data_IF_281566929822
#
_entry.id   IF_281566929822
#
_cell.length_a   1.000
_cell.length_b   1.000
_cell.length_c   1.000
_cell.angle_alpha   90.00
_cell.angle_beta   90.00
_cell.angle_gamma   90.00
#
_symmetry.space_group_name_H-M   'P 1'
#
loop_
_entity.id
_entity.type
_entity.pdbx_description
1 polymer ?
#
# COMPACT_ATOMS: atom_id res chain seq x y z
N UNK A 1 77.46 -33.77 28.33
CA UNK A 1 76.83 -33.36 26.37
C UNK A 1 74.83 -33.83 26.76
N UNK A 2 74.10 -32.38 27.29
CA UNK A 2 72.85 -32.59 27.94
C UNK A 2 72.11 -32.24 26.40
N UNK A 3 71.50 -33.01 25.77
CA UNK A 3 70.34 -32.66 24.46
C UNK A 3 69.22 -31.57 25.37
N UNK A 4 69.15 -30.78 24.76
CA UNK A 4 67.93 -29.67 24.90
C UNK A 4 66.52 -30.39 24.21
N UNK A 5 65.57 -30.60 24.64
CA UNK A 5 64.45 -31.57 24.31
C UNK A 5 63.49 -30.42 23.89
N UNK A 6 63.31 -29.54 22.04
CA UNK A 6 62.38 -28.68 21.95
C UNK A 6 61.08 -29.16 21.85
N UNK A 7 60.50 -28.73 22.86
CA UNK A 7 58.51 -28.78 22.85
C UNK A 7 58.37 -28.00 22.00
N UNK A 8 57.40 -29.14 21.06
CA UNK A 8 57.31 -28.79 19.71
C UNK A 8 55.90 -27.63 20.31
N UNK A 9 55.86 -26.70 20.56
CA UNK A 9 54.57 -25.63 20.59
C UNK A 9 53.06 -25.99 19.22
N UNK A 10 52.17 -26.86 20.18
CA UNK A 10 51.06 -27.01 19.04
C UNK A 10 50.48 -25.85 19.21
N UNK A 11 49.63 -25.50 18.19
CA UNK A 11 48.91 -23.91 18.05
C UNK A 11 47.30 -24.53 18.49
N UNK A 12 46.93 -23.89 19.84
CA UNK A 12 45.69 -24.07 20.04
C UNK A 12 45.01 -23.18 19.52
N UNK A 13 44.19 -24.21 18.37
CA UNK A 13 42.87 -23.55 17.57
C UNK A 13 41.78 -23.28 18.30
N UNK A 14 41.34 -22.51 18.89
CA UNK A 14 40.06 -22.38 19.60
C UNK A 14 39.01 -21.22 18.93
N UNK A 15 37.99 -21.57 18.46
CA UNK A 15 37.51 -21.36 18.09
C UNK A 15 36.67 -20.07 18.33
N UNK A 16 36.87 -18.87 18.32
CA UNK A 16 36.41 -17.21 19.05
C UNK A 16 34.61 -17.65 19.02
N UNK A 17 33.66 -18.16 19.53
CA UNK A 17 32.43 -17.88 19.54
C UNK A 17 31.94 -17.14 19.69
N UNK A 18 32.08 -15.90 20.35
CA UNK A 18 31.80 -14.38 20.89
C UNK A 18 31.66 -13.92 19.93
N UNK A 19 32.75 -13.47 18.56
CA UNK A 19 32.67 -12.86 16.95
C UNK A 19 30.97 -13.71 16.37
N UNK A 20 30.57 -14.69 16.58
CA UNK A 20 29.90 -15.67 15.85
C UNK A 20 28.97 -15.40 16.29
N UNK A 21 28.61 -15.34 17.83
CA UNK A 21 27.40 -15.11 18.29
C UNK A 21 26.58 -13.14 18.19
N UNK A 22 27.54 -12.44 18.18
CA UNK A 22 27.28 -10.93 17.81
C UNK A 22 26.74 -10.84 15.74
N UNK A 23 27.30 -11.77 15.02
CA UNK A 23 26.81 -11.79 13.98
C UNK A 23 25.46 -12.34 13.54
N UNK A 24 25.24 -13.49 14.60
CA UNK A 24 23.75 -13.93 14.49
C UNK A 24 22.62 -13.39 15.43
N UNK A 25 23.08 -12.55 16.63
CA UNK A 25 22.20 -11.75 17.15
C UNK A 25 21.61 -10.12 16.09
N UNK A 26 22.48 -9.76 15.65
CA UNK A 26 22.50 -8.69 14.54
C UNK A 26 21.79 -9.17 13.72
N UNK A 27 21.52 -10.43 13.09
CA UNK A 27 20.73 -10.88 12.20
C UNK A 27 19.64 -10.80 12.51
N UNK A 28 18.66 -11.65 14.01
CA UNK A 28 17.86 -11.61 14.40
C UNK A 28 17.04 -10.42 15.06
N UNK A 29 18.11 -9.12 15.49
CA UNK A 29 17.62 -7.98 15.83
C UNK A 29 17.04 -7.40 14.58
N UNK A 30 17.71 -7.06 12.89
CA UNK A 30 17.04 -6.67 11.70
C UNK A 30 15.80 -7.57 11.30
N UNK A 31 15.61 -8.49 11.63
CA UNK A 31 14.68 -9.32 11.32
C UNK A 31 13.61 -8.85 12.37
N UNK A 32 13.63 -8.80 13.56
CA UNK A 32 12.45 -8.10 14.28
C UNK A 32 12.08 -6.85 14.27
N UNK A 33 13.27 -5.68 13.89
CA UNK A 33 12.65 -4.35 13.69
C UNK A 33 11.96 -4.46 12.15
N UNK A 34 12.08 -5.34 11.15
CA UNK A 34 11.67 -5.25 10.17
C UNK A 34 9.75 -5.21 9.73
N UNK A 35 9.39 -6.54 10.83
CA UNK A 35 7.93 -6.72 11.07
C UNK A 35 7.13 -5.77 11.53
N UNK A 36 7.26 -4.35 12.33
CA UNK A 36 6.59 -3.52 12.40
C UNK A 36 6.41 -2.53 11.03
N UNK A 37 7.21 -2.51 10.30
CA UNK A 37 7.44 -2.18 8.91
C UNK A 37 6.02 -2.23 8.21
N UNK A 38 5.45 -3.38 8.34
CA UNK A 38 4.71 -4.19 7.24
C UNK A 38 3.07 -3.71 7.17
N UNK A 39 3.11 -2.80 8.61
CA UNK A 39 1.56 -2.45 9.07
C UNK A 39 1.55 -0.89 8.63
N UNK A 40 2.03 -0.46 7.28
CA UNK A 40 1.38 0.79 7.16
C UNK A 40 0.22 0.78 6.11
N UNK A 41 -0.82 0.09 6.69
CA UNK A 41 -1.94 0.18 6.03
C UNK A 41 -2.60 1.80 7.23
N UNK A 42 -3.20 2.80 6.31
CA UNK A 42 -3.71 3.69 6.84
C UNK A 42 -5.42 2.92 6.54
N UNK A 43 -5.97 3.24 7.81
CA UNK A 43 -7.17 3.06 8.07
C UNK A 43 -8.13 4.08 6.92
N UNK A 44 -8.85 3.86 5.87
CA UNK A 44 -9.22 4.43 5.17
C UNK A 44 -11.04 4.37 5.81
N UNK A 45 -11.77 5.17 6.61
CA UNK A 45 -13.10 4.85 6.94
C UNK A 45 -13.62 5.52 5.62
N UNK A 46 -14.58 4.56 4.83
CA UNK A 46 -15.26 5.13 4.08
C UNK A 46 -16.56 5.86 4.30
N UNK A 47 -17.41 6.57 3.71
CA UNK A 47 -18.00 7.55 4.35
C UNK A 47 -19.30 5.93 3.65
N UNK A 48 -20.15 5.94 4.21
CA UNK A 48 -21.60 4.98 3.83
C UNK A 48 -22.41 5.83 3.61
N UNK A 49 -22.52 5.71 2.44
CA UNK A 49 -23.63 6.52 1.25
C UNK A 49 -24.74 5.83 1.73
N UNK A 50 -26.09 6.70 2.33
CA UNK A 50 -27.50 6.52 2.12
C UNK A 50 -27.74 6.76 0.94
N UNK A 51 -27.70 6.25 -0.03
CA UNK A 51 -28.09 5.93 -1.15
C UNK A 51 -29.47 5.22 -1.13
N UNK A 52 -30.63 6.11 -0.84
CA UNK A 52 -31.36 6.26 -1.21
C UNK A 52 -31.89 5.12 -2.47
N UNK A 53 -32.44 3.78 -2.48
CA UNK A 53 -33.05 3.14 -3.96
C UNK A 53 -33.34 4.20 -4.46
N UNK A 54 -33.24 4.39 -5.68
CA UNK A 54 -34.36 4.95 -6.91
C UNK A 54 -35.21 4.20 -6.46
N UNK A 55 -36.82 4.86 -5.28
CA UNK A 55 -38.04 4.49 -5.92
C UNK A 55 -38.63 3.89 -6.92
N UNK A 56 -38.52 2.61 -7.51
CA UNK A 56 -38.80 2.12 -8.70
C UNK A 56 -38.82 3.53 -9.92
N UNK A 57 -37.81 4.18 -10.35
CA UNK A 57 -38.25 5.31 -11.14
C UNK A 57 -37.95 4.65 -12.49
N UNK A 58 -39.27 4.44 -13.33
CA UNK A 58 -39.09 4.44 -14.36
C UNK A 58 -38.01 4.99 -15.31
N UNK A 59 -37.43 4.71 -16.06
CA UNK A 59 -36.13 4.27 -16.98
C UNK A 59 -36.47 5.57 -17.94
N UNK A 60 -38.06 6.30 -18.26
CA UNK A 60 -37.86 7.69 -18.24
C UNK A 60 -37.81 8.83 -17.57
N UNK A 61 -37.62 8.61 -16.63
CA UNK A 61 -37.63 9.44 -15.46
C UNK A 61 -36.01 10.07 -14.81
N UNK A 62 -35.19 9.07 -15.43
CA UNK A 62 -33.84 9.26 -15.12
C UNK A 62 -32.87 9.91 -16.12
N UNK A 63 -32.40 11.09 -15.66
CA UNK A 63 -31.49 11.93 -16.46
C UNK A 63 -29.83 11.79 -15.78
N UNK A 64 -29.75 11.26 -16.95
CA UNK A 64 -27.60 10.97 -16.63
C UNK A 64 -27.33 11.56 -17.09
N UNK A 65 -26.48 12.85 -16.36
CA UNK A 65 -25.24 13.98 -16.72
C UNK A 65 -24.28 13.18 -16.53
N UNK A 66 -23.48 13.42 -17.54
CA UNK A 66 -21.47 12.77 -17.56
C UNK A 66 -20.50 14.11 -18.06
N UNK A 67 -19.53 13.82 -17.51
CA UNK A 67 -19.14 15.14 -16.91
C UNK A 67 -17.53 14.45 -17.94
N UNK A 68 -17.02 15.27 -18.72
CA UNK A 68 -15.31 14.49 -19.07
C UNK A 68 -14.26 14.83 -18.83
N UNK A 69 -13.12 14.71 -19.18
CA UNK A 69 -11.63 15.40 -18.60
C UNK A 69 -11.76 16.65 -18.64
N UNK A 70 -12.17 17.22 -19.91
CA UNK A 70 -12.15 18.20 -20.39
C UNK A 70 -13.32 19.38 -20.01
N UNK A 71 -14.10 18.81 -18.57
CA UNK A 71 -15.22 19.44 -18.07
C UNK A 71 -16.63 19.85 -18.90
N UNK A 72 -16.46 19.03 -20.49
CA UNK A 72 -18.09 19.44 -20.92
C UNK A 72 -19.06 18.16 -20.37
N UNK A 73 -20.10 18.53 -20.51
CA UNK A 73 -21.22 17.85 -20.10
C UNK A 73 -22.00 17.15 -21.25
N UNK A 74 -22.63 15.89 -20.91
CA UNK A 74 -23.49 15.50 -21.49
C UNK A 74 -24.36 14.79 -21.32
N UNK A 75 -25.67 15.04 -21.61
CA UNK A 75 -27.07 14.19 -21.02
C UNK A 75 -26.83 12.54 -21.91
N UNK A 76 -27.33 11.67 -21.77
CA UNK A 76 -27.96 10.31 -22.22
C UNK A 76 -27.02 10.10 -22.92
N UNK A 77 -25.71 9.68 -23.28
CA UNK A 77 -24.63 8.85 -24.08
C UNK A 77 -24.62 8.84 -25.39
N UNK A 78 -24.50 10.04 -25.31
CA UNK A 78 -23.97 10.70 -26.85
C UNK A 78 -23.83 12.24 -27.44
N UNK A 79 -24.87 13.08 -26.58
CA UNK A 79 -24.55 14.45 -26.72
C UNK A 79 -23.86 15.57 -25.86
N UNK A 80 -23.22 16.14 -26.61
CA UNK A 80 -22.29 17.35 -25.55
C UNK A 80 -23.32 18.46 -25.48
N UNK A 81 -23.48 19.29 -24.35
CA UNK A 81 -24.52 20.27 -23.96
C UNK A 81 -23.65 21.25 -23.72
N UNK A 82 -23.78 22.46 -23.93
CA UNK A 82 -23.48 23.90 -23.14
C UNK A 82 -24.13 24.02 -21.86
N UNK A 83 -23.39 24.68 -20.88
CA UNK A 83 -24.03 25.13 -19.92
C UNK A 83 -25.63 25.72 -19.63
N UNK A 84 -25.67 26.26 -20.83
CA UNK A 84 -27.09 26.81 -20.88
C UNK A 84 -28.53 25.51 -21.41
N UNK A 85 -27.89 24.94 -22.19
CA UNK A 85 -28.56 23.66 -22.28
C UNK A 85 -29.26 22.65 -21.42
N UNK A 86 -27.75 22.47 -21.13
CA UNK A 86 -27.90 21.61 -19.66
C UNK A 86 -29.03 22.09 -18.74
N UNK A 87 -28.75 23.33 -18.41
CA UNK A 87 -29.62 24.16 -17.08
C UNK A 87 -30.86 23.82 -17.48
N UNK A 88 -31.43 24.07 -18.83
CA UNK A 88 -32.34 23.91 -19.49
C UNK A 88 -33.21 22.57 -19.68
N UNK A 89 -32.21 22.01 -19.69
CA UNK A 89 -32.98 19.96 -19.38
C UNK A 89 -32.84 19.57 -18.50
N UNK A 90 -32.40 20.11 -17.36
CA UNK A 90 -32.70 19.63 -15.68
C UNK A 90 -33.30 20.45 -14.92
N UNK A 91 -34.14 21.80 -15.33
CA UNK A 91 -35.01 22.31 -14.91
C UNK A 91 -36.37 22.45 -15.47
N UNK A 92 -36.87 21.02 -16.15
CA UNK A 92 -37.72 20.59 -16.15
C UNK A 92 -38.09 19.44 -15.50
#
# INVERSE_FOLDING_TARGET
>A
MSRNLQRRHRPMSQINVVPYIDVMLVLLVIFMVTAPLLQQGVEVELPKVEARPLDDTKPEDLIVVSVDRQGRFSLQRGQYLDDEALRAAVAE
#
